data_IF_300862343926
#
_entry.id   IF_300862343926
#
_cell.length_a   1.000
_cell.length_b   1.000
_cell.length_c   1.000
_cell.angle_alpha   90.00
_cell.angle_beta   90.00
_cell.angle_gamma   90.00
#
_symmetry.space_group_name_H-M   'P 1'
#
loop_
_entity.id
_entity.type
_entity.pdbx_description
1 polymer ?
#
# COMPACT_ATOMS: atom_id res chain seq x y z
N UNK A 1 -7.70 -17.84 1.22
CA UNK A 1 -6.97 -16.97 0.89
C UNK A 1 -7.66 -15.63 1.43
N UNK A 2 -6.94 -14.95 1.97
CA UNK A 2 -7.83 -13.51 2.24
C UNK A 2 -7.79 -12.71 0.91
N UNK A 3 -8.84 -12.32 0.30
CA UNK A 3 -8.45 -11.02 -0.58
C UNK A 3 -8.70 -9.87 -0.54
N UNK A 4 -7.38 -8.96 -1.33
CA UNK A 4 -8.08 -7.61 -0.95
C UNK A 4 -8.41 -7.28 -1.68
N UNK A 5 -9.50 -6.10 -0.93
CA UNK A 5 -10.24 -5.91 -1.63
C UNK A 5 -10.50 -4.22 -1.13
N UNK A 6 -10.78 -3.10 -1.72
CA UNK A 6 -11.19 -1.22 -1.71
C UNK A 6 -12.06 -1.33 0.01
N UNK A 7 -11.37 -0.91 0.62
CA UNK A 7 -12.17 -0.41 2.12
C UNK A 7 -11.65 -1.76 3.33
N UNK A 8 -11.13 -2.82 2.55
CA UNK A 8 -10.60 -3.45 3.20
C UNK A 8 -8.97 -3.12 4.24
N UNK A 9 -8.78 -4.33 5.03
CA UNK A 9 -7.84 -3.83 6.13
C UNK A 9 -6.57 -4.58 4.93
N UNK A 10 -5.31 -4.28 4.72
CA UNK A 10 -4.24 -4.98 4.61
C UNK A 10 -2.63 -4.84 5.52
N UNK A 11 -2.07 -5.98 6.06
CA UNK A 11 -0.67 -5.84 6.34
C UNK A 11 0.42 -5.83 5.09
N UNK A 12 1.15 -4.57 5.39
CA UNK A 12 2.44 -4.80 5.09
C UNK A 12 3.59 -6.32 5.00
N UNK A 13 3.82 -7.03 4.55
CA UNK A 13 4.42 -8.23 4.62
C UNK A 13 5.80 -7.97 3.87
N UNK A 14 6.18 -7.00 2.83
CA UNK A 14 7.40 -6.80 2.38
C UNK A 14 7.53 -5.25 2.32
N UNK A 15 8.99 -4.47 2.37
CA UNK A 15 8.88 -3.09 2.20
C UNK A 15 9.70 -2.93 0.59
N UNK A 16 8.72 -2.42 -0.32
CA UNK A 16 9.35 -1.91 -1.76
C UNK A 16 11.03 -0.96 -1.67
N UNK A 17 11.79 -1.21 -2.13
CA UNK A 17 12.96 -0.10 -1.81
C UNK A 17 12.55 1.19 -2.12
N UNK A 18 11.39 1.57 -3.07
CA UNK A 18 10.74 3.08 -2.67
C UNK A 18 9.45 2.86 -2.86
N UNK A 19 9.13 3.96 -2.08
CA UNK A 19 7.36 3.84 -1.96
C UNK A 19 7.04 5.10 -3.14
N UNK A 20 5.77 4.83 -4.32
CA UNK A 20 5.23 5.68 -4.93
C UNK A 20 3.75 6.27 -3.83
N UNK A 21 3.66 7.52 -4.26
CA UNK A 21 2.69 8.04 -3.57
C UNK A 21 1.22 7.96 -4.43
N UNK A 22 0.09 7.59 -3.40
CA UNK A 22 -1.08 7.75 -4.15
C UNK A 22 -2.12 8.84 -4.95
N UNK A 23 -1.14 10.43 -4.27
CA UNK A 23 -1.62 11.60 -4.66
C UNK A 23 -1.80 11.93 -6.50
N UNK A 24 -2.63 12.95 -6.32
CA UNK A 24 -2.53 13.61 -7.46
C UNK A 24 -1.48 13.54 -8.60
N UNK A 25 -0.46 13.83 -7.48
CA UNK A 25 0.79 14.00 -8.20
C UNK A 25 1.88 12.98 -7.58
N UNK A 26 1.93 11.87 -8.36
CA UNK A 26 2.43 10.63 -7.18
C UNK A 26 4.32 10.59 -7.81
N UNK A 27 4.60 11.14 -5.88
CA UNK A 27 6.12 11.08 -5.38
C UNK A 27 7.11 9.60 -5.38
N UNK A 28 7.73 9.97 -5.58
CA UNK A 28 9.09 8.59 -5.03
C UNK A 28 9.23 9.11 -3.76
N UNK A 29 8.93 7.88 -2.83
CA UNK A 29 9.27 8.46 -0.93
C UNK A 29 10.39 6.97 -0.39
N UNK A 30 11.09 7.73 -0.27
CA UNK A 30 12.24 6.43 0.59
C UNK A 30 10.85 5.81 1.47
N UNK A 31 11.90 4.31 1.46
CA UNK A 31 10.85 2.86 1.96
C UNK A 31 10.79 3.30 3.99
N UNK A 32 11.49 4.01 4.61
CA UNK A 32 11.21 4.64 6.01
C UNK A 32 10.33 4.97 6.27
N UNK A 33 8.79 5.11 5.58
CA UNK A 33 7.98 5.97 5.87
C UNK A 33 6.75 4.64 6.41
N UNK A 34 6.80 3.59 6.00
CA UNK A 34 6.32 2.30 6.21
C UNK A 34 7.06 1.23 7.10
N UNK A 35 6.38 0.33 7.72
CA UNK A 35 7.18 -0.61 8.48
C UNK A 35 6.85 -1.93 8.23
N UNK A 36 7.48 -3.22 8.40
CA UNK A 36 6.86 -4.38 8.15
C UNK A 36 5.97 -4.36 9.24
N UNK A 37 4.77 -5.20 8.80
CA UNK A 37 3.36 -5.55 9.45
C UNK A 37 2.33 -4.12 10.07
N UNK A 38 2.81 -3.08 9.47
CA UNK A 38 1.96 -2.18 9.22
C UNK A 38 0.46 -2.35 8.62
N UNK A 39 -0.10 -1.77 9.56
CA UNK A 39 -1.90 -1.87 8.84
C UNK A 39 -2.17 -0.78 8.24
N UNK A 40 -2.66 -0.71 7.07
CA UNK A 40 -2.75 0.16 6.35
C UNK A 40 -4.32 -0.11 5.79
N UNK A 41 -5.39 0.83 5.19
CA UNK A 41 -6.65 0.57 4.42
C UNK A 41 -6.38 0.62 3.15
N UNK A 42 -6.86 -0.24 2.40
CA UNK A 42 -7.05 0.23 0.46
C UNK A 42 -8.05 0.96 0.63
N UNK A 43 -7.61 2.52 -0.06
CA UNK A 43 -8.69 3.08 -0.40
C UNK A 43 -8.75 3.20 -1.89
N UNK A 44 -7.99 2.80 -2.82
CA UNK A 44 -8.30 2.50 -4.19
C UNK A 44 -7.24 1.17 -4.91
N UNK A 45 -8.16 0.79 -6.09
CA UNK A 45 -7.61 -0.01 -6.88
C UNK A 45 -7.21 0.27 -8.67
N UNK A 46 -5.91 0.90 -8.57
CA UNK A 46 -5.43 1.44 -9.89
C UNK A 46 -5.19 0.22 -11.05
N UNK A 47 -5.37 0.90 -12.49
CA UNK A 47 -5.26 -0.18 -13.81
C UNK A 47 -3.97 -0.39 -13.64
N UNK A 48 -3.40 -1.78 -13.30
CA UNK A 48 -1.75 -2.15 -14.08
C UNK A 48 -1.65 -2.77 -12.29
N UNK A 49 -2.61 -3.22 -11.51
CA UNK A 49 -2.96 -4.07 -10.09
C UNK A 49 -1.95 -3.42 -9.02
N UNK A 50 -1.95 -1.83 -8.70
CA UNK A 50 -1.50 -1.55 -7.76
C UNK A 50 -2.44 -0.97 -6.79
N UNK A 51 -2.63 -1.09 -5.34
CA UNK A 51 -3.36 -0.89 -4.57
C UNK A 51 -3.18 0.66 -3.73
N UNK A 52 -4.04 1.57 -4.01
CA UNK A 52 -3.78 2.46 -3.17
C UNK A 52 -4.22 2.61 -1.47
N UNK A 53 -2.71 1.60 -0.60
CA UNK A 53 -3.15 1.82 0.56
C UNK A 53 -2.65 2.98 1.50
N UNK A 54 -3.47 3.85 2.44
CA UNK A 54 -3.81 4.57 3.29
C UNK A 54 -3.02 3.57 4.42
N UNK A 55 -1.71 4.49 5.20
CA UNK A 55 -1.10 4.32 6.16
C UNK A 55 -1.14 5.26 6.94
N UNK A 56 -0.77 5.75 8.24
CA UNK A 56 -0.70 6.40 9.35
C UNK A 56 0.31 7.64 8.18
N UNK A 57 1.10 7.17 7.98
CA UNK A 57 2.25 8.39 7.37
C UNK A 57 1.97 8.42 5.80
N UNK A 58 0.69 8.52 5.30
CA UNK A 58 0.11 8.88 4.05
C UNK A 58 0.08 7.68 3.09
N UNK A 59 -0.41 7.70 2.28
CA UNK A 59 -1.11 6.90 1.26
C UNK A 59 0.15 6.32 0.38
N UNK A 60 0.06 5.45 -0.06
CA UNK A 60 1.39 4.62 -1.32
C UNK A 60 0.31 3.91 -2.19
N UNK A 61 1.19 3.56 -3.49
CA UNK A 61 0.84 2.40 -4.55
C UNK A 61 1.59 1.20 -4.27
N UNK A 62 1.21 0.36 -3.80
CA UNK A 62 1.67 -1.21 -3.42
C UNK A 62 0.91 -2.28 -4.38
N UNK A 63 2.01 -3.14 -4.97
CA UNK A 63 1.44 -4.04 -5.66
C UNK A 63 0.86 -5.63 -4.53
N UNK A 64 -0.10 -5.87 -4.62
CA UNK A 64 -0.45 -7.41 -3.89
C UNK A 64 0.45 -8.00 -3.44
N UNK A 65 1.67 -8.41 -4.29
CA UNK A 65 3.07 -9.17 -3.39
C UNK A 65 3.65 -8.40 -1.77
N UNK A 66 2.99 -7.30 -2.01
CA UNK A 66 3.75 -6.62 -0.80
C UNK A 66 2.50 -6.48 0.47
N UNK A 67 1.81 -7.00 0.60
CA UNK A 67 0.33 -6.87 1.13
C UNK A 67 -0.27 -7.89 1.31
N UNK A 68 -0.72 -8.18 2.39
CA UNK A 68 -2.02 -9.48 2.68
C UNK A 68 -3.21 -8.92 3.66
N UNK A 69 -4.20 -9.57 3.10
CA UNK A 69 -5.33 -8.80 3.15
C UNK A 69 -5.67 -9.94 5.05
N UNK A 70 -6.16 -9.29 5.98
CA UNK A 70 -6.51 -9.24 7.10
C UNK A 70 -7.58 -9.66 7.72
#
# INVERSE_FOLDING_TARGET
MSEISVGGKVRLIAIPPYLKTADPMPMLRPPDLVNIDDIGTVIDRRPGGYWGVKFERGSFLLDSKYLEAI
#
